data_IF_280283426659
#
_entry.id   IF_280283426659
#
_cell.length_a   1.000
_cell.length_b   1.000
_cell.length_c   1.000
_cell.angle_alpha   90.00
_cell.angle_beta   90.00
_cell.angle_gamma   90.00
#
_symmetry.space_group_name_H-M   'P 1'
#
loop_
_entity.id
_entity.type
_entity.pdbx_description
1 polymer ?
#
# COMPACT_ATOMS: atom_id res chain seq x y z
N UNK A 1 15.87 32.05 9.64
CA UNK A 1 14.68 31.62 10.01
C UNK A 1 13.87 31.76 8.76
N UNK A 2 13.42 30.49 8.75
CA UNK A 2 11.64 30.33 7.68
C UNK A 2 11.30 31.39 7.52
N UNK A 3 10.19 31.33 7.12
CA UNK A 3 9.11 32.61 7.39
C UNK A 3 7.89 31.59 7.25
N UNK A 4 7.00 31.45 8.12
CA UNK A 4 5.67 30.82 8.05
C UNK A 4 4.66 30.68 7.06
N UNK A 5 5.10 31.45 6.44
CA UNK A 5 4.17 31.64 4.58
C UNK A 5 4.92 30.76 3.89
N UNK A 6 6.05 30.02 4.12
CA UNK A 6 6.48 29.34 3.52
C UNK A 6 6.90 27.97 3.33
N UNK A 7 6.09 27.57 4.89
CA UNK A 7 6.30 26.74 5.39
C UNK A 7 5.32 25.51 4.80
N UNK A 8 5.09 24.12 4.91
CA UNK A 8 3.91 23.26 4.47
C UNK A 8 3.07 23.31 5.97
N UNK A 9 1.72 23.51 5.33
CA UNK A 9 0.86 23.64 6.23
C UNK A 9 0.17 22.05 6.37
N UNK A 10 0.54 21.19 5.47
CA UNK A 10 0.22 19.97 5.99
C UNK A 10 1.40 19.03 6.93
N UNK A 11 0.39 18.44 7.30
CA UNK A 11 1.52 17.28 8.30
C UNK A 11 1.64 15.79 7.83
N UNK A 12 1.44 16.22 6.44
CA UNK A 12 1.79 14.44 5.97
C UNK A 12 0.39 14.10 5.28
N UNK A 13 0.61 12.88 4.68
CA UNK A 13 -0.66 12.14 5.05
C UNK A 13 -1.32 11.33 5.76
N UNK A 14 -3.08 12.72 6.40
CA UNK A 14 -3.71 11.12 7.45
C UNK A 14 -3.89 10.16 7.60
N UNK A 15 -4.54 9.97 5.98
CA UNK A 15 -4.96 8.61 5.88
C UNK A 15 -4.99 8.29 4.19
N UNK A 16 -4.73 7.02 3.92
CA UNK A 16 -4.82 7.06 1.80
C UNK A 16 -6.35 5.97 1.80
N UNK A 17 -7.07 6.75 0.92
CA UNK A 17 -7.96 6.24 0.49
C UNK A 17 -7.78 4.99 -0.76
N UNK A 18 -8.19 3.48 -0.80
CA UNK A 18 -7.90 3.01 -2.39
C UNK A 18 -9.23 2.34 -2.44
N UNK A 19 -9.71 2.52 -3.53
CA UNK A 19 -10.79 2.13 -4.15
C UNK A 19 -10.11 0.72 -4.54
N UNK A 20 -11.20 -0.44 -4.26
CA UNK A 20 -10.97 -2.10 -4.20
C UNK A 20 -11.82 -2.53 -4.79
N UNK A 21 -11.67 -3.63 -5.54
CA UNK A 21 -12.73 -4.71 -6.09
C UNK A 21 -13.20 -5.17 -5.50
N UNK A 22 -12.64 -5.90 -4.27
CA UNK A 22 -13.33 -6.58 -2.87
C UNK A 22 -12.63 -6.23 -1.78
N UNK A 23 -13.54 -5.46 -0.77
CA UNK A 23 -12.96 -5.12 0.11
C UNK A 23 -12.83 -6.02 1.35
N UNK A 24 -13.29 -7.03 1.36
CA UNK A 24 -12.84 -8.37 2.20
C UNK A 24 -11.13 -9.33 1.98
N UNK A 25 -11.05 -9.33 0.64
CA UNK A 25 -9.47 -9.94 -0.19
C UNK A 25 -8.77 -8.77 0.36
N UNK A 26 -9.08 -7.62 0.38
CA UNK A 26 -8.03 -6.49 0.17
C UNK A 26 -7.67 -6.19 1.78
N UNK A 27 -8.89 -6.64 2.99
CA UNK A 27 -8.59 -6.96 4.36
C UNK A 27 -7.69 -7.91 4.36
N UNK A 28 -7.53 -9.05 3.96
CA UNK A 28 -7.35 -9.92 4.85
C UNK A 28 -5.62 -10.00 3.91
N UNK A 29 -5.21 -9.39 2.64
CA UNK A 29 -4.04 -9.32 2.33
C UNK A 29 -3.28 -8.08 3.44
N UNK A 30 -3.76 -7.12 4.04
CA UNK A 30 -3.23 -6.41 4.60
C UNK A 30 -3.08 -7.14 6.37
N UNK A 31 -4.52 -7.64 6.26
CA UNK A 31 -4.41 -8.26 7.89
C UNK A 31 -3.15 -9.54 8.13
N UNK A 32 -3.41 -10.66 7.07
CA UNK A 32 -2.88 -11.72 7.07
C UNK A 32 -1.43 -11.95 6.76
N UNK A 33 -1.03 -10.92 5.55
CA UNK A 33 0.39 -11.05 4.75
C UNK A 33 1.50 -9.88 5.76
N UNK A 34 0.49 -8.96 6.33
CA UNK A 34 1.56 -7.55 6.29
C UNK A 34 0.98 -7.56 8.22
N UNK A 35 -0.09 -8.08 8.36
CA UNK A 35 -0.19 -7.60 10.28
C UNK A 35 -0.82 -6.86 10.72
N UNK A 36 -1.65 -6.07 9.59
CA UNK A 36 -2.31 -4.55 10.10
C UNK A 36 -3.53 -5.26 10.77
N UNK A 37 -4.18 -4.25 11.51
CA UNK A 37 -5.33 -4.47 12.20
C UNK A 37 -6.35 -3.93 11.57
N UNK A 38 -7.62 -4.13 11.55
CA UNK A 38 -9.14 -4.15 11.09
C UNK A 38 -8.91 -2.44 12.52
N UNK A 39 -8.95 -0.87 11.83
CA UNK A 39 -9.57 -0.23 12.94
C UNK A 39 -10.58 0.38 12.95
N UNK A 40 -11.80 -0.11 11.58
CA UNK A 40 -13.11 0.15 11.51
C UNK A 40 -14.01 -0.75 10.69
N UNK A 41 -15.21 0.01 10.50
CA UNK A 41 -15.98 -1.23 9.23
C UNK A 41 -17.12 0.19 9.16
N UNK A 42 -17.18 -0.36 7.69
CA UNK A 42 -18.53 0.22 7.26
C UNK A 42 -19.29 -0.56 6.44
N UNK A 43 -19.82 -1.45 7.21
CA UNK A 43 -20.84 -2.39 6.17
C UNK A 43 -21.46 -1.85 4.90
N UNK A 44 -22.29 -1.09 5.59
CA UNK A 44 -23.19 0.04 4.04
C UNK A 44 -22.41 0.22 2.84
N UNK A 45 -21.13 0.76 2.68
CA UNK A 45 -20.82 1.26 1.15
C UNK A 45 -20.24 0.09 0.91
N UNK A 46 -19.43 -1.46 0.78
CA UNK A 46 -18.79 -1.11 2.47
C UNK A 46 -17.54 -0.88 2.20
N UNK A 47 -16.51 -0.71 3.74
CA UNK A 47 -15.61 -0.37 3.52
C UNK A 47 -14.68 -0.56 4.91
N UNK A 48 -13.58 -1.35 4.96
CA UNK A 48 -12.89 -1.40 5.88
C UNK A 48 -11.51 -0.47 6.02
N UNK A 49 -11.60 -0.12 7.43
CA UNK A 49 -10.03 0.75 7.47
C UNK A 49 -8.96 -0.22 8.55
N UNK A 50 -8.11 -0.33 7.73
CA UNK A 50 -6.37 -0.86 8.32
C UNK A 50 -5.53 -0.08 8.55
N UNK A 51 -5.09 -0.41 9.70
CA UNK A 51 -3.51 0.50 10.17
C UNK A 51 -2.53 -0.92 10.26
N UNK A 52 -1.45 -0.02 10.62
CA UNK A 52 -0.37 -0.80 11.27
C UNK A 52 0.30 -0.34 12.29
N UNK A 53 -0.68 0.61 12.93
CA UNK A 53 0.10 1.56 14.06
C UNK A 53 0.94 3.02 13.74
N UNK A 54 1.11 3.23 12.03
CA UNK A 54 1.43 4.35 11.58
C UNK A 54 0.77 5.46 10.60
N UNK A 55 0.18 3.74 9.32
CA UNK A 55 -0.56 4.67 8.40
C UNK A 55 -1.84 3.66 8.76
N UNK A 56 -3.14 4.78 8.22
CA UNK A 56 -4.14 4.40 8.34
C UNK A 56 -4.79 4.05 6.67
N UNK A 57 -4.93 3.13 6.31
CA UNK A 57 -5.59 3.42 4.97
C UNK A 57 -7.30 2.71 5.01
N UNK A 58 -8.03 3.65 4.37
CA UNK A 58 -9.58 3.26 3.98
C UNK A 58 -9.64 2.75 2.72
N UNK A 59 -10.02 1.23 2.86
CA UNK A 59 -10.52 0.58 1.77
C UNK A 59 -12.00 0.69 1.42
N UNK A 60 -12.27 0.87 0.12
CA UNK A 60 -13.57 1.01 -0.25
C UNK A 60 -13.54 0.13 -1.47
N UNK A 61 -15.09 -0.53 -1.16
CA UNK A 61 -15.76 -0.94 -2.65
C UNK A 61 -16.04 -0.91 -3.56
N UNK A 62 -15.46 -0.65 -4.77
CA UNK A 62 -16.26 -0.22 -6.36
C UNK A 62 -17.47 -0.49 -6.27
N UNK A 63 -18.82 0.66 -6.55
CA UNK A 63 -20.08 0.01 -6.82
C UNK A 63 -20.04 -0.97 -7.28
N UNK A 64 -19.96 -1.02 -8.56
CA UNK A 64 -19.33 -2.47 -9.31
C UNK A 64 -18.35 -3.02 -9.75
N UNK A 65 -18.28 -4.38 -8.91
CA UNK A 65 -17.28 -4.45 -8.95
C UNK A 65 -16.63 -5.52 -10.85
N UNK A 66 -17.91 -5.64 -11.19
CA UNK A 66 -17.64 -6.66 -12.44
C UNK A 66 -17.65 -5.78 -13.14
N UNK A 67 -17.92 -4.27 -13.34
CA UNK A 67 -17.79 -3.36 -14.40
C UNK A 67 -16.61 -2.22 -13.90
N UNK A 68 -15.79 -2.22 -13.28
CA UNK A 68 -14.88 -1.29 -12.69
C UNK A 68 -14.12 -1.69 -13.66
N UNK A 69 -13.43 -0.51 -13.72
CA UNK A 69 -11.99 -0.34 -14.76
C UNK A 69 -11.05 -0.87 -13.75
N UNK A 70 -10.17 -1.99 -14.10
CA UNK A 70 -8.78 -2.24 -13.55
C UNK A 70 -7.66 -1.04 -13.32
N UNK A 71 -7.50 -1.46 -12.26
CA UNK A 71 -6.05 -0.31 -12.00
C UNK A 71 -4.93 -0.91 -12.95
N UNK A 72 -4.31 0.43 -13.39
CA UNK A 72 -3.23 0.40 -14.80
C UNK A 72 -2.79 2.00 -14.27
N UNK A 73 -1.65 2.05 -14.03
CA UNK A 73 -0.90 2.71 -13.74
C UNK A 73 -0.44 4.12 -14.54
N UNK A 74 -0.27 3.19 -15.92
CA UNK A 74 0.42 3.91 -17.53
C UNK A 74 -1.37 4.35 -17.82
N UNK A 75 -2.73 3.99 -18.15
CA UNK A 75 -3.71 4.07 -18.54
C UNK A 75 -4.72 5.15 -17.87
N UNK A 76 -4.62 5.37 -16.33
CA UNK A 76 -5.23 5.91 -15.43
C UNK A 76 -4.89 7.35 -14.69
N UNK A 77 -5.37 8.27 -14.11
CA UNK A 77 -4.58 9.21 -14.02
C UNK A 77 -5.48 9.15 -12.00
N UNK A 78 -4.20 9.09 -11.21
CA UNK A 78 -4.39 8.92 -10.18
C UNK A 78 -3.18 7.94 -9.35
N UNK A 79 -3.63 7.06 -8.78
CA UNK A 79 -2.66 6.45 -7.93
C UNK A 79 -1.77 5.78 -8.91
N UNK A 80 -0.04 5.64 -8.98
CA UNK A 80 0.64 4.77 -9.60
C UNK A 80 1.04 4.23 -8.91
N UNK A 81 1.12 4.10 -7.36
CA UNK A 81 1.42 2.82 -6.16
C UNK A 81 1.33 3.96 -4.68
N UNK A 82 1.38 3.41 -4.20
CA UNK A 82 1.60 3.59 -2.53
C UNK A 82 3.09 2.91 -2.13
N UNK A 83 4.00 3.73 -1.26
CA UNK A 83 4.91 3.07 -0.64
C UNK A 83 4.93 2.56 0.58
N UNK A 84 5.35 1.46 1.36
CA UNK A 84 4.84 1.39 2.56
C UNK A 84 6.84 1.19 3.57
N UNK A 85 6.62 1.93 4.08
CA UNK A 85 8.43 1.59 4.50
C UNK A 85 8.09 0.77 5.80
N UNK A 86 9.46 -0.31 5.76
CA UNK A 86 10.20 -1.00 6.64
C UNK A 86 11.49 -0.69 7.27
N UNK A 87 11.79 -1.56 8.31
CA UNK A 87 12.95 -0.77 9.37
C UNK A 87 13.96 -1.07 8.67
N UNK A 88 14.39 -2.29 8.20
CA UNK A 88 15.57 -2.32 7.75
C UNK A 88 15.73 -4.07 6.21
N UNK A 89 16.47 -4.22 5.88
CA UNK A 89 16.32 -5.30 4.71
C UNK A 89 16.16 -6.68 5.03
N UNK A 90 16.20 -6.88 6.59
CA UNK A 90 15.81 -8.53 6.48
C UNK A 90 14.13 -8.55 6.90
N UNK A 91 13.78 -7.25 7.63
CA UNK A 91 12.48 -7.01 7.29
C UNK A 91 11.61 -7.02 6.38
N UNK A 92 12.06 -6.18 5.54
CA UNK A 92 12.15 -6.24 3.92
C UNK A 92 11.92 -7.67 3.20
N UNK A 93 12.65 -8.39 3.71
CA UNK A 93 13.15 -9.75 3.13
C UNK A 93 11.48 -10.82 4.00
N UNK A 94 11.36 -10.86 5.06
CA UNK A 94 10.38 -11.25 6.03
C UNK A 94 9.16 -10.74 4.98
N UNK A 95 8.99 -9.09 4.51
CA UNK A 95 7.39 -8.93 3.94
C UNK A 95 7.17 -9.46 2.45
N UNK A 96 8.51 -9.45 1.95
CA UNK A 96 8.59 -10.54 0.85
C UNK A 96 7.99 -11.55 0.86
N UNK A 97 8.55 -12.58 1.56
CA UNK A 97 8.34 -13.59 1.73
C UNK A 97 6.67 -14.12 2.08
N UNK A 98 6.36 -13.28 2.94
CA UNK A 98 4.78 -12.97 3.10
C UNK A 98 3.59 -13.03 2.20
N UNK A 99 3.55 -12.05 1.66
CA UNK A 99 3.21 -10.93 0.65
C UNK A 99 3.42 -12.07 -0.49
N UNK A 100 4.50 -12.76 -1.23
CA UNK A 100 4.84 -13.73 -2.32
C UNK A 100 3.79 -15.19 -2.24
N UNK A 101 3.55 -15.53 -0.97
CA UNK A 101 2.98 -16.57 -0.54
C UNK A 101 1.54 -16.64 -0.74
N UNK A 102 1.28 -14.75 -0.30
CA UNK A 102 -0.71 -14.39 -0.10
C UNK A 102 -1.05 -14.53 -1.47
N UNK A 103 -2.62 -15.56 -1.39
CA UNK A 103 -3.28 -15.37 -2.87
C UNK A 103 -3.51 -14.18 -3.79
N UNK A 104 -3.64 -14.44 -4.56
CA UNK A 104 -3.85 -13.30 -5.80
C UNK A 104 -2.85 -12.00 -5.62
N UNK A 105 -1.68 -12.08 -5.36
CA UNK A 105 -0.72 -11.37 -5.49
C UNK A 105 0.30 -11.28 -6.56
N UNK A 106 0.99 -10.75 -7.11
CA UNK A 106 1.61 -10.78 -8.18
C UNK A 106 2.87 -9.76 -7.85
N UNK A 107 3.90 -10.78 -8.11
CA UNK A 107 5.41 -9.94 -7.62
C UNK A 107 5.93 -9.47 -8.64
N UNK A 108 6.61 -7.96 -9.13
CA UNK A 108 6.68 -7.07 -9.83
C UNK A 108 8.32 -7.68 -10.23
N UNK A 109 9.18 -7.27 -8.95
CA UNK A 109 10.48 -7.51 -9.27
C UNK A 109 10.67 -7.84 -7.34
N UNK A 110 12.18 -8.84 -7.30
CA UNK A 110 12.30 -9.29 -5.68
C UNK A 110 13.03 -7.95 -5.43
N UNK A 111 13.38 -8.23 -4.18
CA UNK A 111 13.78 -7.04 -3.37
C UNK A 111 15.53 -6.54 -3.87
N UNK A 112 15.76 -5.47 -3.80
CA UNK A 112 16.55 -4.98 -4.86
C UNK A 112 17.34 -3.52 -4.57
N UNK A 113 18.32 -2.52 -4.62
CA UNK A 113 18.63 -1.25 -4.29
C UNK A 113 17.06 -0.79 -5.41
N UNK A 114 17.26 0.72 -4.76
CA UNK A 114 16.39 1.41 -5.18
C UNK A 114 17.12 1.89 -6.54
N UNK A 115 18.16 2.15 -6.94
CA UNK A 115 18.82 2.36 -7.84
C UNK A 115 20.24 1.85 -7.71
N UNK A 116 20.83 2.10 -8.73
CA UNK A 116 22.46 1.30 -8.81
C UNK A 116 23.39 2.39 -7.19
N UNK A 117 23.96 1.28 -6.79
CA UNK A 117 24.70 2.01 -5.36
C UNK A 117 23.74 2.64 -4.04
N UNK A 118 22.32 2.63 -4.50
CA UNK A 118 21.63 3.18 -3.16
C UNK A 118 21.47 1.96 -2.03
N UNK A 119 21.73 2.34 -0.51
CA UNK A 119 21.38 1.87 0.16
C UNK A 119 20.08 1.06 0.63
N UNK A 120 19.01 2.11 0.11
CA UNK A 120 17.72 2.12 0.01
C UNK A 120 16.88 0.48 -0.51
N UNK A 121 16.94 -0.07 -0.15
CA UNK A 121 16.06 -1.60 -0.97
C UNK A 121 14.62 -1.41 -0.78
N UNK A 122 13.90 -2.11 -2.35
CA UNK A 122 12.24 -1.97 -2.26
C UNK A 122 12.20 -3.54 -3.22
N UNK A 123 10.74 -3.33 -2.87
CA UNK A 123 10.20 -4.34 -4.30
C UNK A 123 8.87 -3.62 -4.35
N UNK A 124 8.38 -4.10 -5.77
CA UNK A 124 6.63 -4.12 -5.79
C UNK A 124 5.85 -4.99 -5.88
N UNK A 125 4.63 -5.00 -5.69
CA UNK A 125 3.39 -5.98 -5.76
C UNK A 125 2.56 -5.56 -6.48
N UNK A 126 1.69 -5.99 -6.94
CA UNK A 126 0.20 -6.13 -7.33
C UNK A 126 -0.76 -6.44 -6.11
N UNK A 127 -1.26 -6.18 -5.28
CA UNK A 127 -2.07 -6.85 -4.18
C UNK A 127 -2.66 -7.30 -4.87
N UNK A 128 -3.99 -8.45 -3.91
CA UNK A 128 -5.10 -8.82 -4.80
C UNK A 128 -5.92 -7.55 -5.34
N UNK A 129 -6.42 -7.41 -6.49
CA UNK A 129 -6.99 -6.70 -7.27
C UNK A 129 -6.20 -5.33 -7.86
N UNK A 130 -4.79 -5.86 -7.78
CA UNK A 130 -4.13 -5.12 -9.08
C UNK A 130 -3.46 -3.78 -8.27
N UNK A 131 -3.94 -3.33 -7.25
CA UNK A 131 -3.15 -1.89 -6.61
C UNK A 131 -1.21 -2.30 -6.83
N UNK A 132 -1.03 -1.02 -6.94
CA UNK A 132 0.46 -1.58 -7.09
C UNK A 132 1.15 -1.04 -5.39
N UNK A 133 1.70 -2.02 -4.67
CA UNK A 133 2.55 -1.73 -3.67
C UNK A 133 3.71 -1.58 -3.45
N UNK A 134 4.25 -0.87 -3.17
CA UNK A 134 6.11 -0.71 -2.94
C UNK A 134 6.09 -0.95 -1.37
N UNK A 135 7.38 -1.95 -0.78
CA UNK A 135 8.18 -1.75 0.57
C UNK A 135 9.62 -1.21 0.11
N UNK A 136 9.57 -0.45 1.22
CA UNK A 136 10.89 -0.01 1.01
C UNK A 136 11.87 0.37 2.37
N UNK A 137 13.07 -0.43 2.02
CA UNK A 137 13.49 0.60 3.65
C UNK A 137 13.80 1.82 3.58
N UNK A 138 14.71 2.37 4.55
CA UNK A 138 14.61 4.28 4.86
C UNK A 138 15.97 4.73 3.66
N UNK A 139 15.67 5.79 3.51
CA UNK A 139 16.24 6.68 2.90
C UNK A 139 17.96 6.65 3.58
N UNK A 140 18.75 6.65 2.95
CA UNK A 140 20.03 6.80 3.64
C UNK A 140 20.48 8.23 3.55
#
# INVERSE_FOLDING_TARGET
MTDASTRPLTRGAHHVGLAVRDVAEARDFFVEALGFTVAAERPDYPAIFVSDGTTLLTLWQVADPASATPFDRRANIGLHHIALGVADLDTLRTVFARVQGHPGVTIEFDPEPIREGATTHHFICAMPGGIRIEFATPFA
#
